data_IF_070727789724
#
_entry.id   IF_070727789724
#
_cell.length_a   1.000
_cell.length_b   1.000
_cell.length_c   1.000
_cell.angle_alpha   90.00
_cell.angle_beta   90.00
_cell.angle_gamma   90.00
#
_symmetry.space_group_name_H-M   'P 1'
#
loop_
_entity.id
_entity.type
_entity.pdbx_description
1 polymer ?
#
# COMPACT_ATOMS: atom_id res chain seq x y z
N UNK A 1 2.10 7.81 -5.01
CA UNK A 1 2.07 7.29 -6.54
C UNK A 1 3.07 6.74 -6.55
N UNK A 2 2.18 5.66 -7.40
CA UNK A 2 3.35 4.83 -7.50
C UNK A 2 4.04 5.16 -9.43
N UNK A 3 5.27 4.30 -9.33
CA UNK A 3 6.15 5.21 -10.44
C UNK A 3 5.82 4.22 -11.53
N UNK A 4 6.08 4.24 -13.20
CA UNK A 4 6.21 3.28 -14.11
C UNK A 4 7.93 3.70 -14.31
N UNK A 5 8.42 2.71 -13.98
CA UNK A 5 9.87 2.72 -14.33
C UNK A 5 10.42 1.74 -16.06
N UNK A 6 10.89 2.42 -16.81
CA UNK A 6 11.79 1.79 -17.81
C UNK A 6 12.83 1.28 -17.67
N UNK A 7 13.39 0.61 -18.37
CA UNK A 7 15.00 0.05 -17.96
C UNK A 7 15.14 -0.75 -19.33
N UNK A 8 16.66 -0.32 -20.05
CA UNK A 8 17.32 -1.11 -21.09
C UNK A 8 18.64 -0.94 -20.58
N UNK A 9 19.20 -2.26 -21.02
CA UNK A 9 20.47 -2.43 -21.10
C UNK A 9 21.14 -1.99 -22.26
N UNK A 10 22.36 -1.05 -22.44
CA UNK A 10 22.81 -0.67 -23.09
C UNK A 10 23.72 -1.06 -24.03
N UNK A 11 23.98 -2.32 -23.46
CA UNK A 11 25.04 -3.00 -24.07
C UNK A 11 24.40 -4.55 -24.80
N UNK A 12 23.07 -4.64 -24.83
CA UNK A 12 22.37 -5.60 -25.61
C UNK A 12 22.27 -6.77 -25.17
N UNK A 13 22.73 -6.97 -23.43
CA UNK A 13 22.81 -8.34 -23.06
C UNK A 13 21.56 -8.34 -22.12
N UNK A 14 21.13 -7.13 -21.76
CA UNK A 14 19.84 -7.43 -21.44
C UNK A 14 18.48 -7.18 -21.57
N UNK A 15 17.36 -7.46 -20.94
CA UNK A 15 15.98 -7.44 -21.24
C UNK A 15 15.45 -5.76 -21.34
N UNK A 16 14.55 -5.53 -22.18
CA UNK A 16 13.66 -4.09 -21.66
C UNK A 16 13.06 -4.76 -20.31
N UNK A 17 12.79 -3.99 -19.26
CA UNK A 17 12.00 -4.18 -18.31
C UNK A 17 10.94 -3.07 -17.92
N UNK A 18 9.67 -3.16 -17.53
CA UNK A 18 8.74 -2.18 -17.21
C UNK A 18 8.49 -2.23 -16.33
N UNK A 19 8.25 -2.01 -14.64
CA UNK A 19 7.89 -2.20 -13.34
C UNK A 19 7.28 -0.95 -13.05
N UNK A 20 6.20 -1.53 -12.49
CA UNK A 20 4.93 -0.42 -11.38
C UNK A 20 5.82 -0.56 -9.75
N UNK A 21 6.54 0.78 -9.66
CA UNK A 21 7.22 0.75 -8.16
C UNK A 21 6.88 2.23 -7.47
N UNK A 22 6.96 1.49 -6.22
CA UNK A 22 6.44 2.81 -5.13
C UNK A 22 7.66 4.13 -5.25
N UNK A 23 9.48 3.06 -5.83
CA UNK A 23 10.66 3.54 -5.02
C UNK A 23 10.89 4.36 -6.66
N UNK A 24 11.47 5.93 -6.55
CA UNK A 24 11.31 6.71 -7.55
C UNK A 24 12.84 6.32 -7.52
N UNK A 25 13.39 5.90 -8.93
CA UNK A 25 14.62 5.70 -9.75
C UNK A 25 15.79 6.96 -10.10
N UNK A 26 16.39 7.09 -9.18
CA UNK A 26 17.73 8.06 -9.68
C UNK A 26 19.07 7.27 -9.61
N UNK A 27 19.42 6.06 -9.22
CA UNK A 27 20.59 5.34 -9.72
C UNK A 27 20.23 4.09 -9.65
N UNK A 28 21.60 3.13 -10.17
CA UNK A 28 21.25 1.99 -10.24
C UNK A 28 20.71 1.49 -9.12
N UNK A 29 21.22 1.43 -7.67
CA UNK A 29 20.91 0.59 -6.52
C UNK A 29 19.66 0.85 -6.31
N UNK A 30 18.89 2.35 -6.73
CA UNK A 30 17.41 2.58 -6.23
C UNK A 30 16.75 1.41 -8.03
N UNK A 31 17.14 1.61 -9.05
CA UNK A 31 16.78 0.82 -9.93
C UNK A 31 17.03 -0.89 -9.59
N UNK A 32 17.51 -1.20 -8.76
CA UNK A 32 17.73 -2.57 -8.51
C UNK A 32 16.52 -2.96 -7.46
N UNK A 33 16.77 -2.18 -6.11
CA UNK A 33 15.36 -1.90 -5.48
C UNK A 33 14.25 -1.81 -6.29
N UNK A 34 14.13 -1.14 -6.91
CA UNK A 34 12.56 -0.83 -7.44
C UNK A 34 12.07 -2.03 -8.18
N UNK A 35 13.38 -2.67 -9.23
CA UNK A 35 12.75 -4.29 -9.91
C UNK A 35 12.50 -4.95 -8.72
N UNK A 36 13.33 -5.19 -7.59
CA UNK A 36 13.15 -6.30 -6.96
C UNK A 36 12.08 -6.16 -5.97
N UNK A 37 11.37 -5.10 -5.70
CA UNK A 37 10.17 -4.74 -4.82
C UNK A 37 8.87 -5.00 -6.20
N UNK A 38 8.69 -4.42 -6.86
CA UNK A 38 8.08 -4.58 -8.47
C UNK A 38 7.23 -5.61 -8.31
N UNK A 39 5.60 -5.84 -7.93
CA UNK A 39 5.00 -7.07 -7.86
C UNK A 39 4.56 -7.72 -9.40
N UNK A 40 4.83 -6.99 -9.83
CA UNK A 40 4.64 -7.00 -12.20
C UNK A 40 6.03 -6.48 -12.54
N UNK A 41 6.77 -7.15 -13.04
CA UNK A 41 7.64 -6.44 -13.98
C UNK A 41 7.41 -7.23 -15.43
N UNK A 42 7.05 -7.07 -16.43
CA UNK A 42 7.76 -6.97 -17.60
C UNK A 42 9.04 -7.50 -18.18
N UNK A 43 9.42 -8.73 -18.63
CA UNK A 43 10.59 -8.29 -19.27
C UNK A 43 10.78 -8.96 -20.84
N UNK A 44 11.08 -8.15 -21.53
CA UNK A 44 11.57 -9.02 -23.06
C UNK A 44 12.90 -8.88 -23.44
N UNK A 45 13.65 -10.24 -23.90
CA UNK A 45 14.35 -10.39 -24.09
C UNK A 45 14.24 -9.78 -25.72
N UNK A 46 15.89 -8.99 -26.01
CA UNK A 46 15.98 -8.39 -27.32
C UNK A 46 15.90 -9.15 -28.56
N UNK A 47 15.56 -10.46 -28.12
CA UNK A 47 15.95 -11.45 -29.40
C UNK A 47 14.61 -11.86 -29.66
N UNK A 48 14.02 -12.40 -30.65
CA UNK A 48 12.75 -13.23 -31.30
C UNK A 48 11.96 -12.08 -31.60
N UNK A 49 10.23 -12.04 -32.06
CA UNK A 49 9.14 -11.49 -32.52
C UNK A 49 8.48 -10.37 -31.72
N UNK A 50 9.08 -9.33 -32.38
CA UNK A 50 8.92 -7.73 -31.55
C UNK A 50 7.10 -7.65 -32.25
N UNK A 51 6.73 -8.13 -32.50
CA UNK A 51 5.46 -7.48 -32.80
C UNK A 51 4.60 -8.31 -32.10
N UNK A 52 4.56 -9.67 -31.28
CA UNK A 52 4.03 -10.32 -30.47
C UNK A 52 4.62 -9.30 -28.84
N UNK A 53 5.72 -8.95 -28.69
CA UNK A 53 6.03 -8.24 -27.56
C UNK A 53 5.56 -6.94 -27.47
N UNK A 54 5.25 -6.18 -28.30
CA UNK A 54 4.77 -5.19 -28.46
C UNK A 54 2.93 -4.99 -28.31
N UNK A 55 2.46 -6.50 -28.80
CA UNK A 55 1.16 -6.46 -27.81
C UNK A 55 1.00 -6.80 -26.51
N UNK A 56 1.79 -7.73 -26.30
CA UNK A 56 1.93 -8.07 -24.57
C UNK A 56 2.03 -6.94 -24.01
N UNK A 57 3.27 -6.05 -24.41
CA UNK A 57 2.91 -4.63 -23.12
C UNK A 57 2.13 -3.77 -23.02
N UNK A 58 1.48 -3.96 -24.56
CA UNK A 58 0.05 -2.70 -25.28
C UNK A 58 -0.88 -3.82 -23.67
N UNK A 59 -0.98 -4.91 -23.95
CA UNK A 59 -2.08 -5.29 -23.23
C UNK A 59 -1.78 -5.48 -21.28
N UNK A 60 -0.42 -5.30 -21.29
CA UNK A 60 -0.38 -5.09 -19.66
C UNK A 60 -0.33 -3.62 -19.12
N UNK A 61 -0.02 -2.89 -20.06
CA UNK A 61 -0.26 -1.57 -20.05
C UNK A 61 -1.73 -1.08 -20.28
N UNK A 62 -2.52 -1.35 -20.73
CA UNK A 62 -3.75 -1.46 -21.03
C UNK A 62 -4.68 -1.87 -19.49
N UNK A 63 -4.02 -3.09 -19.28
CA UNK A 63 -4.59 -3.83 -17.99
C UNK A 63 -4.05 -2.76 -16.83
N UNK A 64 -3.15 -2.24 -16.33
CA UNK A 64 -2.58 -1.73 -15.49
C UNK A 64 -3.74 -0.08 -15.35
N UNK A 65 -3.57 0.37 -16.74
CA UNK A 65 -4.43 1.61 -17.05
C UNK A 65 -6.04 1.46 -16.54
N UNK A 66 -6.84 0.35 -17.03
CA UNK A 66 -7.77 -0.48 -16.06
C UNK A 66 -7.87 -0.05 -14.89
N UNK A 67 -6.89 -0.84 -14.47
CA UNK A 67 -6.91 -0.85 -12.69
C UNK A 67 -6.72 0.43 -12.06
N UNK A 68 -5.86 0.83 -12.36
CA UNK A 68 -5.42 2.39 -12.08
C UNK A 68 -7.15 3.67 -12.23
N UNK A 69 -7.73 3.22 -13.51
CA UNK A 69 -9.03 3.58 -13.66
C UNK A 69 -10.07 3.38 -12.32
N UNK A 70 -10.35 1.99 -12.12
CA UNK A 70 -10.90 1.64 -11.11
C UNK A 70 -10.31 1.53 -9.60
N UNK A 71 -9.55 1.80 -9.38
CA UNK A 71 -8.52 2.70 -8.14
C UNK A 71 -9.10 3.84 -7.89
N UNK A 72 -9.10 4.62 -9.09
CA UNK A 72 -9.64 6.23 -8.84
C UNK A 72 -10.97 6.44 -8.65
N UNK A 73 -11.69 5.35 -9.57
CA UNK A 73 -13.15 5.32 -8.95
C UNK A 73 -13.63 5.31 -7.71
N UNK A 74 -13.11 4.27 -7.45
CA UNK A 74 -12.74 3.92 -5.39
C UNK A 74 -12.44 4.70 -5.14
N UNK A 75 -11.48 5.54 -5.16
CA UNK A 75 -10.83 6.37 -4.18
C UNK A 75 -11.82 7.66 -4.14
N UNK A 76 -12.54 8.20 -5.23
CA UNK A 76 -13.51 9.11 -5.57
C UNK A 76 -14.74 8.81 -4.81
N UNK A 77 -15.20 7.33 -4.78
CA UNK A 77 -16.43 7.42 -4.03
C UNK A 77 -16.67 7.57 -2.75
N UNK A 78 -14.60 7.24 -1.84
CA UNK A 78 -14.75 7.15 -0.57
C UNK A 78 -14.38 8.57 -0.08
N UNK A 79 -14.18 9.01 -1.22
CA UNK A 79 -13.59 10.59 -1.05
C UNK A 79 -14.60 11.96 -0.86
N UNK A 80 -16.33 11.17 -1.16
CA UNK A 80 -17.33 11.71 -1.34
C UNK A 80 -18.09 11.26 0.06
N UNK A 81 -17.76 9.94 0.00
CA UNK A 81 -18.18 9.59 1.59
C UNK A 81 -17.85 10.12 2.79
N UNK A 82 -18.56 11.85 3.46
CA UNK A 82 -18.07 12.37 4.81
C UNK A 82 -18.48 11.11 5.69
N UNK A 83 -17.23 11.32 6.99
CA UNK A 83 -17.56 10.37 8.05
C UNK A 83 -17.42 11.55 9.00
N UNK A 84 -18.08 11.47 9.81
CA UNK A 84 -18.69 12.30 11.07
C UNK A 84 -17.35 11.82 12.00
N UNK A 85 -17.10 12.47 13.00
CA UNK A 85 -16.14 12.13 14.41
C UNK A 85 -16.84 10.91 15.21
N UNK A 86 -18.30 10.69 15.23
CA UNK A 86 -18.81 9.98 16.13
C UNK A 86 -18.76 8.53 15.05
N UNK A 87 -19.17 8.30 13.62
CA UNK A 87 -19.33 7.91 13.12
C UNK A 87 -17.72 6.82 12.92
N UNK A 88 -16.31 7.80 12.82
CA UNK A 88 -14.80 7.03 13.05
C UNK A 88 -14.77 6.41 14.19
N UNK A 89 -15.40 6.57 15.46
CA UNK A 89 -15.65 6.06 16.64
C UNK A 89 -15.80 4.49 17.10
N UNK A 90 -17.54 4.83 15.94
CA UNK A 90 -18.24 3.46 15.90
C UNK A 90 -17.42 2.52 15.10
N UNK A 91 -16.84 2.97 14.00
CA UNK A 91 -16.24 1.81 13.33
C UNK A 91 -14.83 1.48 13.66
N UNK A 92 -13.85 2.51 14.44
CA UNK A 92 -12.98 2.10 15.21
C UNK A 92 -13.23 0.63 16.57
N UNK A 93 -14.86 0.65 16.90
CA UNK A 93 -15.12 -0.22 17.89
C UNK A 93 -15.43 -1.12 17.42
N UNK A 94 -16.03 -1.41 16.39
CA UNK A 94 -16.41 -2.21 15.28
C UNK A 94 -15.20 -3.16 14.77
N UNK A 95 -13.75 -2.62 14.06
CA UNK A 95 -12.64 -2.95 13.56
C UNK A 95 -11.97 -3.31 15.27
N UNK A 96 -12.07 -2.87 16.39
CA UNK A 96 -11.53 -3.27 17.12
C UNK A 96 -12.32 -3.68 18.63
N UNK A 97 -13.04 -4.94 18.38
CA UNK A 97 -14.25 -5.23 19.40
C UNK A 97 -12.99 -5.57 21.06
N UNK A 98 -13.95 -5.66 21.96
CA UNK A 98 -14.01 -5.84 23.04
C UNK A 98 -14.55 -6.63 23.68
N UNK A 99 -14.28 -7.83 23.69
CA UNK A 99 -15.49 -8.77 24.38
C UNK A 99 -16.11 -9.08 25.67
N UNK A 100 -17.03 -9.19 25.91
CA UNK A 100 -18.19 -9.04 26.84
C UNK A 100 -16.95 -9.56 28.66
N UNK A 101 -16.08 -10.77 28.45
CA UNK A 101 -15.70 -11.70 29.32
C UNK A 101 -13.99 -11.11 29.31
N UNK A 102 -13.90 -10.08 28.35
CA UNK A 102 -12.09 -9.52 28.48
C UNK A 102 -11.89 -9.08 29.48
N UNK A 103 -10.76 -9.64 29.95
CA UNK A 103 -9.89 -9.63 31.33
C UNK A 103 -9.72 -8.32 30.83
N UNK A 104 -8.97 -7.27 32.25
CA UNK A 104 -8.93 -5.90 32.28
C UNK A 104 -7.75 -5.57 31.37
N UNK A 105 -6.72 -6.49 31.65
CA UNK A 105 -5.53 -6.40 30.75
C UNK A 105 -5.90 -6.71 29.17
N UNK A 106 -6.84 -7.34 28.94
CA UNK A 106 -7.25 -7.61 27.40
C UNK A 106 -7.63 -6.03 26.93
N UNK A 107 -8.77 -5.32 27.63
CA UNK A 107 -9.31 -4.34 27.68
C UNK A 107 -8.55 -3.22 27.63
N UNK A 108 -7.31 -2.95 27.81
CA UNK A 108 -6.55 -1.89 28.40
C UNK A 108 -5.81 -1.69 27.16
N UNK A 109 -5.44 -2.75 26.55
CA UNK A 109 -4.50 -2.96 25.58
C UNK A 109 -5.25 -2.81 24.22
N UNK A 110 -6.83 -3.83 24.21
CA UNK A 110 -7.72 -2.85 22.89
C UNK A 110 -7.81 -1.27 22.84
N UNK A 111 -7.98 -0.84 24.05
CA UNK A 111 -7.92 0.51 24.26
C UNK A 111 -6.79 1.83 23.58
N UNK A 112 -5.70 0.97 24.19
CA UNK A 112 -4.27 1.30 23.16
C UNK A 112 -4.56 1.41 21.92
N UNK A 113 -4.50 -0.09 21.17
CA UNK A 113 -4.66 -0.14 19.92
C UNK A 113 -5.86 1.46 19.20
N UNK A 114 -6.91 1.45 19.87
CA UNK A 114 -7.73 2.03 19.56
C UNK A 114 -7.47 3.40 19.00
N UNK A 115 -6.47 3.89 20.53
CA UNK A 115 -5.85 5.24 20.60
C UNK A 115 -5.36 5.48 18.88
N UNK A 116 -3.99 4.08 19.08
CA UNK A 116 -3.22 4.74 18.06
C UNK A 116 -3.76 4.88 16.49
N UNK A 117 -4.84 3.83 16.27
CA UNK A 117 -5.80 4.09 15.35
C UNK A 117 -6.39 4.60 14.83
N UNK A 118 -6.89 6.13 16.08
CA UNK A 118 -7.27 7.51 16.10
C UNK A 118 -6.82 8.02 16.09
N UNK A 119 -4.96 8.26 16.59
CA UNK A 119 -4.02 8.97 15.97
C UNK A 119 -3.73 8.95 14.83
N UNK A 120 -3.27 8.01 14.04
CA UNK A 120 -3.34 7.87 12.20
C UNK A 120 -4.61 8.79 11.92
N UNK A 121 -5.53 8.26 11.88
CA UNK A 121 -6.82 8.56 11.36
C UNK A 121 -6.53 10.61 11.80
N UNK A 122 -6.42 11.16 13.18
CA UNK A 122 -6.23 12.78 13.47
C UNK A 122 -5.06 13.41 12.70
N UNK A 123 -4.05 12.27 13.28
CA UNK A 123 -2.61 13.39 13.41
C UNK A 123 -1.71 13.02 12.24
N UNK A 124 -1.98 12.09 11.50
CA UNK A 124 -1.01 11.62 10.31
C UNK A 124 -0.95 12.33 9.18
N UNK A 125 0.47 12.92 8.93
CA UNK A 125 1.22 14.00 8.53
C UNK A 125 0.58 13.90 6.75
N UNK A 126 0.80 12.64 6.19
CA UNK A 126 0.04 12.53 4.92
C UNK A 126 -1.39 12.40 4.58
N UNK A 127 -2.05 12.67 6.12
CA UNK A 127 -3.49 12.90 5.65
C UNK A 127 -3.79 14.59 5.79
N UNK A 128 -2.91 15.17 6.13
CA UNK A 128 -3.56 16.33 6.53
C UNK A 128 -3.74 17.06 5.52
N UNK A 129 -4.03 17.00 4.02
CA UNK A 129 -4.97 17.57 3.47
C UNK A 129 -5.88 17.00 2.81
N UNK A 130 -6.20 15.80 3.52
CA UNK A 130 -7.53 15.28 2.84
C UNK A 130 -8.97 15.24 4.15
N UNK A 131 -9.50 15.74 3.44
CA UNK A 131 -10.85 15.87 4.44
C UNK A 131 -11.59 14.94 4.68
N UNK A 132 -12.32 14.96 6.31
CA UNK A 132 -13.09 14.00 7.24
C UNK A 132 -13.88 12.72 6.29
N UNK A 133 -13.21 12.08 5.07
CA UNK A 133 -14.06 10.87 4.50
C UNK A 133 -13.31 9.33 4.39
N UNK A 134 -14.25 8.91 4.32
CA UNK A 134 -14.10 7.78 4.02
C UNK A 134 -12.59 6.92 3.65
N UNK A 135 -12.44 8.18 2.72
CA UNK A 135 -10.74 7.45 2.14
C UNK A 135 -9.42 7.46 2.92
N UNK A 136 -9.79 8.58 3.69
CA UNK A 136 -8.57 9.36 4.69
C UNK A 136 -9.04 8.30 6.24
N UNK A 137 -10.42 7.45 6.13
CA UNK A 137 -10.35 6.57 7.30
C UNK A 137 -9.83 5.23 7.13
N UNK A 138 -9.40 4.88 5.55
CA UNK A 138 -9.61 3.19 4.79
C UNK A 138 -7.84 3.85 4.92
N UNK A 139 -7.34 4.55 4.61
CA UNK A 139 -5.79 5.08 5.14
C UNK A 139 -4.79 4.71 6.01
N UNK A 140 -6.07 5.74 7.27
CA UNK A 140 -5.69 5.03 8.81
C UNK A 140 -5.80 4.12 8.90
N UNK A 141 -6.61 3.01 8.42
CA UNK A 141 -6.83 1.51 9.17
C UNK A 141 -5.66 1.13 8.00
N UNK A 142 -5.62 0.92 7.17
CA UNK A 142 -4.33 0.35 6.12
C UNK A 142 -2.76 0.63 6.77
N UNK A 143 -2.55 1.77 7.31
CA UNK A 143 -0.92 2.28 8.04
C UNK A 143 -0.92 1.43 9.26
N UNK A 144 -2.66 1.26 9.85
CA UNK A 144 -2.61 0.62 11.33
C UNK A 144 -2.31 -0.72 11.20
N UNK A 145 -2.88 -1.62 10.17
CA UNK A 145 -2.78 -2.79 9.92
C UNK A 145 -1.82 -3.13 9.34
N UNK A 146 -0.70 -2.53 8.62
CA UNK A 146 0.20 -2.60 8.10
C UNK A 146 1.46 -2.53 8.93
N UNK A 147 1.48 -1.04 9.95
CA UNK A 147 2.19 -0.65 10.54
C UNK A 147 2.33 -0.11 11.94
N UNK A 148 1.40 -1.21 12.98
CA UNK A 148 1.07 -1.24 14.26
C UNK A 148 2.26 -1.73 14.62
N UNK A 149 2.97 -0.63 15.37
CA UNK A 149 4.38 -1.85 16.35
C UNK A 149 3.39 -2.72 17.56
N UNK A 150 3.81 -3.77 17.57
CA UNK A 150 3.23 -5.08 18.91
C UNK A 150 3.32 -4.07 20.19
N UNK A 151 2.16 -4.65 20.54
CA UNK A 151 2.12 -4.32 22.30
C UNK A 151 3.62 -4.79 22.93
N UNK A 152 3.69 -5.74 22.83
CA UNK A 152 5.31 -6.35 23.24
C UNK A 152 6.02 -6.76 21.89
N UNK A 153 7.12 -5.32 22.13
CA UNK A 153 8.65 -6.06 21.41
C UNK A 153 9.37 -7.32 22.64
N UNK A 154 10.04 -8.28 21.98
CA UNK A 154 10.33 -9.23 22.26
C UNK A 154 11.80 -9.27 21.44
N UNK A 155 12.93 -10.25 22.27
CA UNK A 155 14.08 -9.77 21.99
C UNK A 155 13.97 -10.26 20.54
N UNK A 156 13.48 -11.16 20.07
CA UNK A 156 13.44 -11.66 18.60
C UNK A 156 12.76 -10.91 17.61
N UNK A 157 11.95 -10.10 18.20
CA UNK A 157 11.10 -9.06 16.96
C UNK A 157 12.19 -8.41 16.39
N UNK A 158 12.01 -8.76 14.70
CA UNK A 158 12.49 -8.72 13.51
C UNK A 158 11.10 -7.69 13.30
N UNK A 159 11.25 -6.10 12.92
CA UNK A 159 10.16 -5.45 11.98
C UNK A 159 10.55 -6.04 10.55
N UNK A 160 9.19 -7.45 10.41
CA UNK A 160 9.56 -7.78 9.05
C UNK A 160 8.10 -7.84 8.58
N UNK A 161 7.62 -6.42 8.03
CA UNK A 161 6.38 -5.56 8.01
C UNK A 161 5.70 -6.52 6.82
N UNK A 162 6.88 -6.87 5.51
CA UNK A 162 6.70 -7.97 4.41
C UNK A 162 6.66 -9.49 4.94
N UNK A 163 6.44 -9.76 5.95
CA UNK A 163 6.06 -11.40 5.78
C UNK A 163 4.63 -11.62 6.22
N UNK A 164 4.15 -10.36 6.84
CA UNK A 164 2.39 -10.54 7.09
C UNK A 164 1.51 -10.25 6.27
N UNK A 165 1.97 -10.17 4.73
CA UNK A 165 1.12 -9.98 3.87
C UNK A 165 1.36 -10.71 2.36
N UNK A 166 1.53 -12.03 2.64
CA UNK A 166 1.47 -13.42 1.88
C UNK A 166 0.28 -14.00 2.94
#
# INVERSE_FOLDING_TARGET
>A
MPYLVFSNSHDGSGSIKVAMTPVRVVCQNTLNFALDNASRIWCANHTGDIGAKMEDARMTLFMAENYMNELSKASKKLDRKKVSDAAVEEYIKLLLPIAADATETTERNVKKLRMDLKNRYYLAPDLVGVGKNGYRFVNAVSDFATHAKPLRETAKYKENLFLKTM
#
